data_IF_937823681343
#
_entry.id   IF_937823681343
#
_cell.length_a   1.000
_cell.length_b   1.000
_cell.length_c   1.000
_cell.angle_alpha   90.00
_cell.angle_beta   90.00
_cell.angle_gamma   90.00
#
_symmetry.space_group_name_H-M   'P 1'
#
loop_
_entity.id
_entity.type
_entity.pdbx_description
1 polymer ?
#
# COMPACT_ATOMS: atom_id res chain seq x y z
N UNK A 1 44.00 -17.57 -54.50
CA UNK A 1 43.52 -16.86 -53.78
C UNK A 1 41.90 -17.78 -53.03
N UNK A 2 42.16 -18.72 -51.82
CA UNK A 2 41.26 -19.47 -51.45
C UNK A 2 40.35 -18.68 -50.62
N UNK A 3 39.23 -18.80 -51.25
CA UNK A 3 37.96 -17.93 -50.06
C UNK A 3 37.33 -18.85 -49.49
N UNK A 4 37.77 -18.69 -48.17
CA UNK A 4 36.91 -18.90 -46.42
C UNK A 4 35.63 -18.82 -46.63
N UNK A 5 35.14 -19.13 -46.55
CA UNK A 5 33.58 -18.92 -46.18
C UNK A 5 33.06 -18.92 -44.34
N UNK A 6 33.16 -17.29 -44.40
CA UNK A 6 32.86 -16.79 -43.05
C UNK A 6 31.35 -17.68 -42.53
N UNK A 7 31.74 -18.67 -41.79
CA UNK A 7 30.47 -19.51 -40.85
C UNK A 7 30.13 -18.25 -40.30
N UNK A 8 28.76 -17.77 -40.56
CA UNK A 8 28.00 -16.62 -39.57
C UNK A 8 27.16 -17.72 -38.58
N UNK A 9 28.07 -17.36 -37.46
CA UNK A 9 27.86 -18.29 -36.41
C UNK A 9 26.35 -18.32 -36.21
N UNK A 10 25.97 -19.45 -36.44
CA UNK A 10 23.91 -19.93 -36.02
C UNK A 10 23.79 -18.57 -34.33
N UNK A 11 22.58 -18.07 -34.64
CA UNK A 11 22.50 -17.56 -32.97
C UNK A 11 22.14 -18.85 -32.27
N UNK A 12 22.86 -18.57 -31.43
CA UNK A 12 22.78 -19.23 -30.12
C UNK A 12 21.38 -19.82 -29.49
N UNK A 13 21.42 -21.20 -29.47
CA UNK A 13 19.70 -21.45 -28.91
C UNK A 13 19.24 -21.04 -27.62
N UNK A 14 18.06 -20.25 -27.40
CA UNK A 14 17.73 -19.57 -26.65
C UNK A 14 17.37 -20.71 -25.66
N UNK A 15 17.56 -20.75 -24.47
CA UNK A 15 17.29 -22.16 -23.74
C UNK A 15 15.46 -21.84 -23.31
N UNK A 16 15.48 -20.90 -23.49
CA UNK A 16 13.77 -20.16 -22.51
C UNK A 16 13.03 -18.80 -23.57
N UNK A 17 12.18 -19.21 -25.04
CA UNK A 17 11.99 -18.23 -25.44
C UNK A 17 11.96 -16.95 -24.89
N UNK A 18 12.25 -15.84 -25.15
CA UNK A 18 12.08 -14.37 -24.82
C UNK A 18 10.64 -13.92 -24.21
N UNK A 19 9.94 -14.28 -25.21
CA UNK A 19 7.92 -14.18 -25.03
C UNK A 19 7.82 -14.46 -23.54
N UNK A 20 8.22 -15.73 -23.48
CA UNK A 20 8.08 -16.63 -22.23
C UNK A 20 8.72 -16.23 -20.49
N UNK A 21 10.11 -15.54 -21.17
CA UNK A 21 10.75 -15.20 -20.07
C UNK A 21 10.14 -13.97 -19.65
N UNK A 22 9.44 -13.10 -20.40
CA UNK A 22 8.58 -11.83 -20.28
C UNK A 22 7.54 -11.75 -19.35
N UNK A 23 6.54 -13.14 -19.83
CA UNK A 23 5.38 -13.47 -19.50
C UNK A 23 5.84 -13.86 -17.92
N UNK A 24 7.01 -14.74 -17.57
CA UNK A 24 7.21 -14.92 -16.32
C UNK A 24 6.99 -13.70 -15.42
N UNK A 25 8.17 -13.14 -15.85
CA UNK A 25 8.03 -11.68 -15.16
C UNK A 25 6.95 -10.71 -14.67
N UNK A 26 6.69 -10.78 -15.73
CA UNK A 26 5.20 -9.86 -15.97
C UNK A 26 4.27 -10.75 -14.77
N UNK A 27 4.02 -11.90 -14.95
CA UNK A 27 2.91 -12.52 -13.97
C UNK A 27 3.71 -12.31 -12.39
N UNK A 28 5.03 -12.82 -12.26
CA UNK A 28 5.70 -12.69 -10.85
C UNK A 28 5.40 -11.16 -10.46
N UNK A 29 5.81 -10.21 -11.02
CA UNK A 29 5.58 -9.00 -11.14
C UNK A 29 4.31 -8.25 -10.03
N UNK A 30 3.45 -8.81 -10.75
CA UNK A 30 1.68 -8.74 -10.06
C UNK A 30 1.59 -9.74 -8.93
N UNK A 31 2.00 -10.59 -8.54
CA UNK A 31 2.19 -11.10 -7.26
C UNK A 31 2.96 -10.71 -6.34
N UNK A 32 4.35 -9.85 -6.54
CA UNK A 32 5.00 -8.79 -5.63
C UNK A 32 4.25 -7.50 -5.50
N UNK A 33 3.48 -7.09 -6.20
CA UNK A 33 2.55 -5.83 -6.13
C UNK A 33 1.60 -6.17 -5.37
N UNK A 34 0.89 -7.51 -5.18
CA UNK A 34 0.01 -7.96 -4.77
C UNK A 34 0.50 -8.24 -3.29
N UNK A 35 1.45 -9.36 -2.81
CA UNK A 35 2.16 -9.24 -1.45
C UNK A 35 2.33 -7.69 -0.67
N UNK A 36 3.17 -6.78 -1.58
CA UNK A 36 2.75 -5.52 -0.76
C UNK A 36 2.16 -4.66 -0.35
N UNK A 37 0.86 -4.84 -1.73
CA UNK A 37 -0.45 -3.94 -1.12
C UNK A 37 -1.71 -5.00 -0.05
N UNK A 38 -1.06 -6.18 0.35
CA UNK A 38 -1.69 -6.92 1.20
C UNK A 38 -1.38 -6.89 2.12
N UNK A 39 0.22 -7.00 2.78
CA UNK A 39 0.82 -6.32 3.48
C UNK A 39 0.53 -4.96 3.96
N UNK A 40 0.06 -3.73 3.14
CA UNK A 40 -0.13 -2.44 3.47
C UNK A 40 -1.37 -2.44 3.62
N UNK A 41 -2.37 -2.79 3.23
CA UNK A 41 -3.85 -3.20 3.68
C UNK A 41 -3.88 -3.69 5.19
N UNK A 42 -3.47 -4.74 5.40
CA UNK A 42 -3.30 -5.01 6.67
C UNK A 42 -2.78 -4.36 7.88
N UNK A 43 -1.67 -3.48 7.77
CA UNK A 43 -1.12 -2.53 8.36
C UNK A 43 -2.21 -1.46 8.80
N UNK A 44 -2.57 -0.92 7.86
CA UNK A 44 -3.20 0.37 7.36
C UNK A 44 -4.67 0.26 8.25
N UNK A 45 -5.16 -1.17 8.26
CA UNK A 45 -6.35 -1.61 8.72
C UNK A 45 -6.23 -1.24 10.24
N UNK A 46 -5.19 -2.42 10.69
CA UNK A 46 -4.34 -2.04 12.37
C UNK A 46 -4.45 -0.91 12.79
N UNK A 47 -3.87 0.01 12.36
CA UNK A 47 -4.14 0.92 12.72
C UNK A 47 -5.29 1.81 12.81
N UNK A 48 -6.02 1.97 11.68
CA UNK A 48 -7.64 2.36 11.42
C UNK A 48 -8.23 1.91 13.20
N UNK A 49 -8.23 0.57 13.19
CA UNK A 49 -9.11 -0.37 14.28
C UNK A 49 -8.41 0.52 15.84
N UNK A 50 -7.66 0.50 15.84
CA UNK A 50 -6.49 0.53 17.02
C UNK A 50 -7.12 2.48 17.12
N UNK A 51 -7.13 3.34 16.25
CA UNK A 51 -7.93 4.76 16.24
C UNK A 51 -9.42 5.04 16.64
N UNK A 52 -9.85 3.81 16.15
CA UNK A 52 -11.29 3.56 16.64
C UNK A 52 -11.49 3.23 18.15
N UNK A 53 -10.43 2.72 18.66
CA UNK A 53 -11.03 2.44 20.19
C UNK A 53 -10.31 3.22 21.22
N UNK A 54 -9.12 3.92 20.52
CA UNK A 54 -8.47 5.26 20.67
C UNK A 54 -9.59 6.04 21.25
N UNK A 55 -9.90 6.59 20.27
CA UNK A 55 -11.34 7.67 20.59
C UNK A 55 -12.57 7.46 21.57
N UNK A 56 -12.81 6.42 20.93
CA UNK A 56 -14.19 5.70 22.21
C UNK A 56 -13.95 6.00 23.46
N UNK A 57 -12.65 5.25 23.66
CA UNK A 57 -11.88 5.54 24.99
C UNK A 57 -11.50 6.87 25.64
N UNK A 58 -11.34 8.19 25.06
CA UNK A 58 -10.94 9.06 25.00
C UNK A 58 -12.54 9.59 25.52
N UNK A 59 -13.51 9.75 24.33
CA UNK A 59 -14.81 10.09 24.72
C UNK A 59 -15.66 9.69 25.81
N UNK A 60 -15.34 8.15 26.27
CA UNK A 60 -15.60 7.81 26.90
C UNK A 60 -15.22 8.48 28.61
N UNK A 61 -13.95 8.76 28.58
CA UNK A 61 -13.39 9.22 29.56
C UNK A 61 -13.80 10.96 29.85
N UNK A 62 -13.59 11.65 28.69
CA UNK A 62 -14.08 12.70 28.77
C UNK A 62 -16.01 13.00 29.23
N UNK A 63 -16.76 12.01 29.14
CA UNK A 63 -18.38 12.04 29.30
C UNK A 63 -17.93 11.29 31.14
N UNK A 64 -16.90 10.56 31.60
CA UNK A 64 -16.93 10.36 32.72
C UNK A 64 -16.06 11.53 33.57
N UNK A 65 -15.44 12.51 33.43
CA UNK A 65 -14.92 13.60 33.92
C UNK A 65 -15.49 14.57 34.14
N UNK A 66 -16.87 14.72 33.23
CA UNK A 66 -18.10 15.76 32.74
C UNK A 66 -18.99 15.48 34.19
N UNK A 67 -18.72 14.44 34.32
CA UNK A 67 -20.03 13.80 35.41
C UNK A 67 -19.44 13.39 36.90
N UNK A 68 -18.26 13.47 37.04
CA UNK A 68 -17.26 14.17 38.07
C UNK A 68 -17.64 15.68 38.41
N UNK A 69 -17.67 16.49 37.62
CA UNK A 69 -17.95 17.79 37.95
C UNK A 69 -18.76 18.15 38.96
N UNK A 70 -18.75 18.96 39.69
CA UNK A 70 -19.92 19.40 41.50
C UNK A 70 -21.00 20.07 40.52
N UNK A 71 -21.38 20.71 39.39
CA UNK A 71 -22.32 21.09 38.70
C UNK A 71 -23.23 20.10 38.33
N UNK A 72 -23.08 19.04 38.18
CA UNK A 72 -23.73 17.66 38.12
C UNK A 72 -24.61 17.54 39.50
N UNK A 73 -23.80 18.05 40.95
CA UNK A 73 -24.87 17.79 42.19
C UNK A 73 -25.39 19.12 42.56
N UNK A 74 -25.31 20.10 41.45
CA UNK A 74 -26.38 21.56 42.09
C UNK A 74 -27.54 21.67 41.24
N UNK A 75 -27.05 21.01 40.00
CA UNK A 75 -28.63 21.12 38.48
C UNK A 75 -28.67 20.11 38.14
N UNK A 76 -30.23 19.09 38.17
CA UNK A 76 -30.15 17.79 38.05
C UNK A 76 -30.43 17.92 36.68
N UNK A 77 -31.01 18.87 35.72
CA UNK A 77 -30.83 18.80 34.57
C UNK A 77 -29.81 18.57 33.77
N UNK A 78 -28.87 19.51 34.15
CA UNK A 78 -27.35 19.55 33.77
C UNK A 78 -26.51 17.89 33.88
N UNK A 79 -27.32 17.29 35.35
CA UNK A 79 -26.76 16.03 35.57
C UNK A 79 -27.14 14.53 34.69
N UNK A 80 -28.84 15.24 34.54
CA UNK A 80 -29.65 14.42 33.51
C UNK A 80 -28.79 14.30 32.15
N UNK A 81 -28.68 15.50 31.54
CA UNK A 81 -28.05 15.32 30.27
C UNK A 81 -26.09 14.70 30.16
N UNK A 82 -26.26 15.14 30.68
CA UNK A 82 -24.62 14.47 30.93
C UNK A 82 -24.58 12.66 31.18
N UNK A 83 -25.19 12.20 32.28
CA UNK A 83 -25.83 10.85 32.33
C UNK A 83 -25.92 10.52 31.01
N UNK A 84 -26.80 11.12 30.26
CA UNK A 84 -27.37 10.65 29.30
C UNK A 84 -25.94 10.86 27.87
N UNK A 85 -25.12 10.98 27.80
CA UNK A 85 -24.12 11.83 27.10
C UNK A 85 -22.71 9.95 27.42
N UNK A 86 -22.56 9.78 28.61
CA UNK A 86 -21.86 9.17 29.42
C UNK A 86 -22.50 7.59 28.74
N UNK A 87 -24.07 7.65 28.97
CA UNK A 87 -25.02 6.42 28.52
C UNK A 87 -24.44 6.15 26.70
N UNK A 88 -24.24 7.27 26.44
CA UNK A 88 -24.10 7.22 24.86
C UNK A 88 -22.67 6.96 24.13
N UNK A 89 -21.59 7.63 25.29
CA UNK A 89 -20.19 7.04 25.02
C UNK A 89 -20.06 5.59 24.94
N UNK A 90 -20.35 5.14 26.23
CA UNK A 90 -20.10 3.94 26.68
C UNK A 90 -20.73 2.96 25.62
N UNK A 91 -22.07 3.22 24.89
CA UNK A 91 -22.71 2.27 24.24
C UNK A 91 -21.47 2.53 22.74
N UNK A 92 -21.03 3.68 22.18
CA UNK A 92 -19.90 3.65 21.38
C UNK A 92 -18.92 2.93 21.56
N UNK A 93 -18.40 2.84 22.57
CA UNK A 93 -17.65 2.41 22.96
C UNK A 93 -17.55 0.47 22.86
N UNK A 94 -18.45 -0.10 23.39
CA UNK A 94 -18.84 -1.34 23.32
C UNK A 94 -19.42 -1.63 21.95
N UNK A 95 -19.76 -0.68 21.05
CA UNK A 95 -20.16 -1.08 19.69
C UNK A 95 -18.69 -0.94 18.93
N UNK A 96 -17.96 0.15 18.82
CA UNK A 96 -16.32 0.15 18.45
C UNK A 96 -15.39 -1.26 18.51
N UNK A 97 -15.70 -2.00 20.07
CA UNK A 97 -14.94 -3.19 20.23
C UNK A 97 -15.71 -4.22 19.38
N UNK A 98 -16.77 -4.12 19.63
CA UNK A 98 -17.22 -5.39 18.16
C UNK A 98 -16.93 -4.98 16.72
N UNK A 99 -16.99 -3.66 16.36
CA UNK A 99 -16.72 -3.73 14.94
C UNK A 99 -14.86 -4.17 14.63
N UNK A 100 -14.20 -3.83 15.55
CA UNK A 100 -13.32 -4.15 15.45
C UNK A 100 -12.89 -5.72 15.93
N UNK A 101 -12.90 -6.42 17.07
CA UNK A 101 -13.29 -8.00 16.47
C UNK A 101 -14.24 -8.68 15.12
N UNK A 102 -15.13 -8.12 14.94
CA UNK A 102 -15.64 -8.24 13.85
C UNK A 102 -14.72 -8.32 12.43
N UNK A 103 -13.81 -7.13 12.19
CA UNK A 103 -13.32 -7.12 11.58
C UNK A 103 -11.33 -7.50 11.48
N UNK A 104 -11.42 -7.97 12.63
CA UNK A 104 -9.89 -8.86 13.00
C UNK A 104 -10.53 -9.76 12.65
N UNK A 105 -11.43 -10.61 12.59
CA UNK A 105 -11.77 -12.19 11.79
C UNK A 105 -12.41 -12.18 10.96
N UNK A 106 -12.93 -11.55 9.79
CA UNK A 106 -13.57 -11.19 8.47
C UNK A 106 -12.06 -11.08 7.91
N UNK A 107 -11.37 -9.62 8.26
CA UNK A 107 -10.60 -9.50 7.01
C UNK A 107 -9.08 -9.07 8.02
N UNK A 108 -8.68 -9.19 8.68
CA UNK A 108 -7.21 -8.94 9.15
C UNK A 108 -6.48 -10.36 8.91
N UNK A 109 -7.39 -11.23 9.75
CA UNK A 109 -7.20 -12.88 9.90
C UNK A 109 -7.01 -13.42 8.12
N UNK A 110 -7.69 -13.40 7.52
CA UNK A 110 -7.90 -13.42 5.49
C UNK A 110 -6.61 -12.93 4.94
N UNK A 111 -6.43 -11.78 5.50
CA UNK A 111 -5.71 -11.22 4.72
C UNK A 111 -4.09 -11.87 5.09
N UNK A 112 -3.98 -11.89 6.63
CA UNK A 112 -2.75 -12.55 7.03
C UNK A 112 -2.49 -14.23 6.69
N UNK A 113 -3.64 -14.85 6.15
CA UNK A 113 -3.53 -15.96 6.01
C UNK A 113 -3.23 -16.16 4.52
N UNK A 114 -3.52 -15.58 3.64
CA UNK A 114 -3.35 -15.32 2.22
C UNK A 114 -1.97 -14.77 2.18
N UNK A 115 -1.44 -13.84 2.60
CA UNK A 115 0.17 -13.49 2.95
C UNK A 115 0.73 -14.52 3.46
N UNK A 116 1.00 -15.81 3.86
CA UNK A 116 1.40 -16.48 4.59
C UNK A 116 2.08 -17.67 3.29
N UNK A 117 0.87 -17.47 2.23
CA UNK A 117 1.59 -18.12 0.43
C UNK A 117 2.80 -17.76 0.31
N UNK A 118 2.90 -16.21 0.15
CA UNK A 118 4.31 -15.53 -0.59
C UNK A 118 5.36 -16.29 -0.43
N UNK A 119 5.76 -16.05 0.89
CA UNK A 119 7.24 -17.11 0.60
C UNK A 119 7.43 -18.56 0.32
N UNK A 120 6.65 -19.12 0.46
CA UNK A 120 6.38 -20.37 -0.57
C UNK A 120 7.03 -20.46 -1.77
N UNK A 121 5.64 -19.21 -2.49
CA UNK A 121 5.55 -18.90 -4.23
C UNK A 121 7.18 -18.25 -4.31
N UNK A 122 7.49 -17.10 -3.76
CA UNK A 122 9.21 -16.84 -3.45
C UNK A 122 10.24 -17.91 -3.76
N UNK A 123 10.34 -19.00 -2.69
CA UNK A 123 11.16 -20.01 -2.22
C UNK A 123 10.74 -21.12 -3.72
N UNK A 124 9.33 -21.17 -4.49
CA UNK A 124 9.40 -21.94 -5.93
C UNK A 124 10.05 -20.51 -7.13
N UNK A 125 10.19 -19.88 -7.13
CA UNK A 125 10.44 -18.93 -8.41
C UNK A 125 11.98 -19.14 -7.95
N UNK A 126 12.60 -18.87 -6.68
CA UNK A 126 14.06 -18.73 -6.54
C UNK A 126 14.49 -20.11 -7.10
N UNK A 127 13.93 -21.50 -6.56
CA UNK A 127 14.41 -22.93 -7.31
C UNK A 127 13.92 -22.90 -8.72
N UNK A 128 13.31 -22.16 -9.79
CA UNK A 128 13.37 -22.43 -10.59
C UNK A 128 14.24 -21.53 -11.40
N UNK A 129 14.87 -20.06 -10.86
CA UNK A 129 15.95 -19.20 -11.55
C UNK A 129 17.41 -20.07 -10.93
N UNK A 130 17.36 -20.87 -10.09
CA UNK A 130 18.69 -21.68 -9.82
C UNK A 130 18.72 -22.90 -10.98
N UNK A 131 17.90 -23.59 -11.09
CA UNK A 131 17.44 -24.47 -12.23
C UNK A 131 17.90 -24.04 -13.36
N UNK A 132 17.43 -22.88 -13.68
CA UNK A 132 17.95 -22.08 -15.43
C UNK A 132 19.23 -21.76 -14.95
N UNK A 133 20.07 -21.41 -14.05
CA UNK A 133 20.99 -21.31 -14.39
C UNK A 133 22.42 -22.38 -14.58
N UNK A 134 21.77 -23.61 -13.39
CA UNK A 134 22.49 -24.97 -13.93
C UNK A 134 22.37 -25.68 -15.00
N UNK A 135 20.46 -25.21 -15.85
CA UNK A 135 20.99 -25.61 -16.99
C UNK A 135 21.24 -25.17 -18.14
N UNK A 136 21.93 -23.88 -17.45
CA UNK A 136 22.70 -22.40 -18.64
C UNK A 136 23.95 -23.42 -18.64
N UNK A 137 24.54 -23.42 -17.47
CA UNK A 137 25.91 -24.15 -17.46
C UNK A 137 26.41 -25.00 -17.68
N UNK A 138 25.40 -26.38 -17.92
CA UNK A 138 25.52 -27.52 -18.56
C UNK A 138 24.76 -27.66 -20.23
N UNK A 139 24.19 -27.04 -20.39
CA UNK A 139 24.19 -26.38 -21.71
C UNK A 139 25.33 -25.75 -22.35
N UNK A 140 25.79 -24.33 -22.17
CA UNK A 140 26.88 -24.63 -22.66
C UNK A 140 28.35 -25.28 -22.74
N UNK A 141 28.01 -26.44 -22.00
CA UNK A 141 29.31 -27.62 -22.10
C UNK A 141 29.27 -28.43 -23.03
N UNK A 142 27.70 -28.60 -23.32
CA UNK A 142 27.57 -29.43 -24.65
C UNK A 142 27.48 -28.73 -25.86
N UNK A 143 27.52 -27.32 -25.29
CA UNK A 143 27.62 -26.51 -26.77
C UNK A 143 29.04 -26.55 -27.06
N UNK A 144 30.00 -26.08 -25.94
CA UNK A 144 31.62 -26.58 -26.48
C UNK A 144 31.97 -27.67 -26.49
N UNK A 145 31.59 -28.93 -26.32
CA UNK A 145 31.52 -29.75 -27.03
C UNK A 145 31.53 -30.42 -28.78
N UNK A 146 29.89 -29.81 -29.23
CA UNK A 146 29.81 -29.94 -30.15
C UNK A 146 30.60 -29.42 -31.24
N UNK A 147 31.12 -28.39 -30.89
CA UNK A 147 32.05 -26.95 -31.37
C UNK A 147 33.58 -28.05 -31.61
N UNK A 148 33.68 -29.13 -31.26
CA UNK A 148 35.03 -29.44 -31.15
C UNK A 148 35.09 -30.52 -32.09
N UNK A 149 36.10 -30.76 -32.92
CA UNK A 149 36.36 -32.28 -33.82
C UNK A 149 35.86 -33.44 -33.46
N UNK A 150 35.24 -34.08 -34.17
CA UNK A 150 34.12 -35.32 -33.70
C UNK A 150 35.07 -36.17 -34.12
N UNK A 151 36.31 -36.24 -32.99
CA UNK A 151 36.76 -37.43 -32.78
C UNK A 151 36.18 -38.77 -31.90
N UNK A 152 36.83 -39.86 -31.32
CA UNK A 152 35.88 -40.86 -30.40
C UNK A 152 36.08 -40.26 -29.35
N UNK A 153 36.73 -39.72 -28.75
CA UNK A 153 37.15 -39.26 -27.19
C UNK A 153 36.04 -37.97 -27.15
N UNK A 154 35.99 -37.38 -28.29
CA UNK A 154 35.10 -36.00 -27.79
C UNK A 154 33.97 -36.49 -28.21
N UNK A 155 33.46 -37.61 -28.77
CA UNK A 155 31.95 -37.85 -29.21
C UNK A 155 31.42 -38.16 -27.95
N UNK A 156 32.45 -39.03 -27.19
CA UNK A 156 32.35 -39.99 -25.51
C UNK A 156 32.07 -38.93 -24.50
N UNK A 157 32.82 -37.86 -24.59
CA UNK A 157 32.64 -36.43 -23.50
C UNK A 157 31.64 -35.48 -24.03
N UNK A 158 30.85 -35.81 -25.14
CA UNK A 158 29.64 -35.00 -25.17
C UNK A 158 28.42 -35.88 -24.83
N UNK A 159 28.08 -37.51 -25.12
CA UNK A 159 27.35 -37.96 -24.95
C UNK A 159 27.45 -37.81 -23.42
N UNK A 160 28.42 -37.85 -22.59
CA UNK A 160 28.66 -37.85 -20.77
C UNK A 160 27.47 -36.81 -20.72
N UNK A 161 27.91 -35.92 -21.13
CA UNK A 161 27.73 -34.13 -20.78
C UNK A 161 26.05 -33.70 -20.99
N UNK A 162 25.96 -34.79 -22.48
CA UNK A 162 24.13 -34.57 -22.60
C UNK A 162 23.85 -35.31 -21.26
N UNK A 163 24.25 -36.56 -20.76
CA UNK A 163 23.18 -36.87 -20.23
C UNK A 163 23.15 -36.51 -18.40
N UNK A 164 24.01 -35.83 -18.55
CA UNK A 164 24.22 -35.03 -17.47
C UNK A 164 23.41 -33.53 -17.48
N UNK A 165 23.01 -33.04 -18.69
CA UNK A 165 21.87 -32.30 -18.77
C UNK A 165 20.48 -32.47 -19.06
N UNK A 166 20.00 -33.82 -19.29
CA UNK A 166 19.10 -34.41 -19.51
C UNK A 166 18.13 -34.07 -18.27
N UNK A 167 18.58 -34.39 -16.77
CA UNK A 167 17.65 -34.45 -15.69
C UNK A 167 17.77 -32.89 -15.14
N UNK A 168 18.36 -31.98 -15.66
CA UNK A 168 18.49 -30.59 -15.06
C UNK A 168 17.66 -29.57 -15.95
N UNK A 169 17.27 -30.21 -17.28
CA UNK A 169 16.91 -30.03 -18.16
C UNK A 169 14.69 -30.29 -17.45
N UNK A 170 15.13 -31.25 -17.41
CA UNK A 170 13.63 -31.58 -16.97
C UNK A 170 12.77 -31.23 -15.98
N UNK A 171 14.09 -30.98 -15.08
CA UNK A 171 13.46 -30.19 -13.76
C UNK A 171 13.68 -28.49 -13.96
N UNK A 172 14.12 -28.01 -14.84
CA UNK A 172 13.74 -26.44 -14.80
C UNK A 172 12.41 -26.41 -15.91
N UNK A 173 12.35 -27.36 -16.59
CA UNK A 173 10.84 -27.44 -17.38
C UNK A 173 9.72 -27.76 -16.67
N UNK A 174 10.07 -28.94 -15.69
CA UNK A 174 8.80 -29.12 -14.50
C UNK A 174 8.68 -27.81 -13.42
N UNK A 175 9.50 -26.85 -13.10
CA UNK A 175 9.25 -25.84 -12.42
C UNK A 175 8.79 -24.38 -12.82
N UNK A 176 9.33 -24.25 -14.59
CA UNK A 176 9.04 -23.60 -15.09
C UNK A 176 7.51 -23.43 -15.83
N UNK A 177 7.38 -24.64 -16.13
CA UNK A 177 5.53 -25.36 -16.13
C UNK A 177 4.82 -24.94 -15.17
N UNK A 178 4.91 -25.38 -14.38
CA UNK A 178 4.31 -24.91 -12.88
C UNK A 178 3.88 -23.76 -12.54
N UNK A 179 4.96 -23.33 -12.53
CA UNK A 179 5.20 -21.90 -11.96
C UNK A 179 3.96 -20.81 -13.05
N UNK A 180 4.75 -21.18 -14.38
CA UNK A 180 3.43 -20.08 -15.34
C UNK A 180 2.26 -21.05 -15.39
N UNK A 181 2.00 -21.80 -15.39
CA UNK A 181 0.60 -22.47 -15.07
C UNK A 181 -0.44 -21.61 -13.32
N UNK A 182 0.16 -22.12 -12.51
CA UNK A 182 -0.20 -21.59 -10.76
C UNK A 182 -0.08 -20.27 -10.78
N UNK A 183 1.00 -19.49 -10.97
CA UNK A 183 1.02 -17.66 -10.84
C UNK A 183 -0.70 -17.22 -11.10
N UNK A 184 -0.42 -17.37 -12.57
CA UNK A 184 -1.95 -16.40 -13.04
C UNK A 184 -3.10 -17.08 -12.39
N UNK A 185 -3.32 -18.10 -11.80
CA UNK A 185 -4.23 -18.46 -11.29
C UNK A 185 -4.16 -18.20 -10.06
N UNK A 186 -3.09 -18.39 -8.95
CA UNK A 186 -3.12 -17.61 -7.55
C UNK A 186 -3.57 -16.31 -7.74
N UNK A 187 -3.02 -15.38 -8.84
CA UNK A 187 -3.11 -13.89 -8.64
C UNK A 187 -4.79 -13.76 -9.02
N UNK A 188 -5.30 -14.57 -9.52
CA UNK A 188 -7.02 -14.36 -9.85
C UNK A 188 -8.07 -15.13 -9.19
N UNK A 189 -7.32 -16.00 -8.64
CA UNK A 189 -8.12 -16.41 -6.81
C UNK A 189 -8.59 -15.30 -6.29
N UNK A 190 -7.70 -14.14 -5.86
CA UNK A 190 -7.91 -13.15 -5.25
C UNK A 190 -9.25 -12.30 -4.83
N UNK A 191 -9.83 -12.28 -6.22
CA UNK A 191 -11.19 -11.96 -6.49
C UNK A 191 -12.17 -12.88 -5.34
N UNK A 192 -12.27 -14.03 -5.57
CA UNK A 192 -13.15 -15.23 -4.72
C UNK A 192 -12.78 -14.84 -3.19
N UNK A 193 -11.18 -14.70 -2.92
CA UNK A 193 -10.82 -14.88 -1.70
C UNK A 193 -11.24 -13.55 -0.78
N UNK A 194 -10.81 -12.32 -1.31
CA UNK A 194 -10.86 -11.05 -0.56
C UNK A 194 -12.64 -10.82 -0.88
N UNK A 195 -13.60 -10.93 -1.72
CA UNK A 195 -14.81 -10.70 -1.90
C UNK A 195 -15.70 -10.46 -0.44
N UNK A 196 -15.34 -11.61 0.32
CA UNK A 196 -16.13 -11.50 1.64
C UNK A 196 -15.47 -10.81 2.95
N UNK A 197 -14.50 -10.53 2.61
CA UNK A 197 -13.84 -9.66 3.54
C UNK A 197 -14.02 -8.18 3.50
N UNK A 198 -14.11 -7.88 2.28
CA UNK A 198 -14.66 -6.31 1.39
C UNK A 198 -15.93 -5.81 2.14
N UNK A 199 -17.00 -7.11 1.44
CA UNK A 199 -18.30 -6.94 2.09
C UNK A 199 -18.20 -7.41 3.33
N UNK A 200 -17.43 -7.83 4.17
CA UNK A 200 -18.05 -7.64 5.91
C UNK A 200 -17.82 -6.31 6.16
N UNK A 201 -16.12 -5.61 5.72
CA UNK A 201 -15.50 -4.35 6.20
C UNK A 201 -16.50 -3.90 6.05
N UNK A 202 -17.37 -3.55 4.56
CA UNK A 202 -18.35 -2.10 4.42
C UNK A 202 -19.45 -2.24 5.47
N UNK A 203 -19.94 -3.60 5.44
CA UNK A 203 -21.00 -3.86 6.58
C UNK A 203 -20.69 -3.26 7.81
N UNK A 204 -19.29 -3.90 8.33
CA UNK A 204 -19.16 -3.07 9.73
C UNK A 204 -19.09 -1.58 9.93
N UNK A 205 -18.40 -1.06 8.94
CA UNK A 205 -18.15 0.26 8.83
C UNK A 205 -20.22 0.77 8.13
N UNK A 206 -20.94 0.56 8.08
CA UNK A 206 -22.21 0.95 7.69
C UNK A 206 -22.75 1.92 8.53
N UNK A 207 -23.47 2.61 8.49
CA UNK A 207 -24.22 3.30 9.21
C UNK A 207 -25.63 2.57 9.87
N UNK A 208 -25.97 1.45 9.29
CA UNK A 208 -27.00 0.97 9.48
C UNK A 208 -27.25 0.34 10.61
N UNK A 209 -25.79 -0.52 11.07
CA UNK A 209 -25.35 -1.17 12.26
C UNK A 209 -25.55 0.38 13.13
N UNK A 210 -24.96 1.33 13.31
CA UNK A 210 -25.38 2.51 13.89
C UNK A 210 -26.64 2.91 14.78
N UNK A 211 -27.37 2.55 13.42
CA UNK A 211 -29.11 2.99 13.65
C UNK A 211 -29.70 1.95 14.55
N UNK A 212 -29.29 1.01 14.73
CA UNK A 212 -29.86 -0.52 15.44
C UNK A 212 -30.19 -0.37 16.91
N UNK A 213 -28.50 -0.01 16.89
CA UNK A 213 -27.65 0.21 18.70
C UNK A 213 -28.15 1.69 19.23
N UNK A 214 -28.76 2.54 18.48
CA UNK A 214 -28.47 3.96 19.21
C UNK A 214 -30.44 4.01 19.52
N UNK A 215 -30.99 3.00 20.47
CA UNK A 215 -32.36 3.11 20.43
C UNK A 215 -32.25 4.08 21.74
N UNK A 216 -32.48 5.82 21.21
CA UNK A 216 -33.28 6.68 21.83
C UNK A 216 -33.23 7.70 20.84
N UNK A 217 -34.21 8.36 19.71
CA UNK A 217 -34.32 9.52 19.86
C UNK A 217 -33.86 10.33 20.92
N UNK A 218 -32.55 11.02 21.45
CA UNK A 218 -32.86 12.07 22.72
C UNK A 218 -33.88 12.81 22.73
N UNK A 219 -35.09 12.81 23.95
CA UNK A 219 -36.03 13.39 23.94
C UNK A 219 -35.59 14.70 24.50
N UNK A 220 -34.54 15.18 24.43
CA UNK A 220 -33.74 16.28 24.30
C UNK A 220 -32.82 16.47 23.52
N UNK A 221 -33.70 17.68 22.63
CA UNK A 221 -33.58 18.41 21.14
C UNK A 221 -31.59 18.76 21.29
N UNK A 222 -31.16 18.88 22.89
CA UNK A 222 -29.49 19.42 22.61
C UNK A 222 -28.69 18.42 22.60
N UNK A 223 -29.45 17.12 22.77
CA UNK A 223 -28.38 15.67 22.12
C UNK A 223 -28.54 15.43 21.10
N UNK A 224 -29.36 15.70 20.12
CA UNK A 224 -29.64 15.27 18.67
C UNK A 224 -28.53 15.44 17.78
N UNK A 225 -27.57 16.22 17.59
CA UNK A 225 -26.36 16.37 17.02
C UNK A 225 -25.54 15.50 17.20
N UNK A 226 -25.30 14.54 18.05
CA UNK A 226 -24.70 13.19 18.42
C UNK A 226 -24.93 12.34 17.70
N UNK A 227 -26.58 12.70 17.39
CA UNK A 227 -27.21 10.89 16.55
C UNK A 227 -27.06 11.21 15.11
N UNK A 228 -26.68 12.28 14.50
CA UNK A 228 -26.61 12.49 12.89
C UNK A 228 -25.07 12.90 12.79
N UNK A 229 -24.16 12.77 12.26
CA UNK A 229 -23.14 13.09 12.04
C UNK A 229 -23.63 13.69 10.25
N UNK A 230 -24.36 13.45 9.34
CA UNK A 230 -24.60 14.20 8.30
C UNK A 230 -26.04 14.61 7.78
N UNK A 231 -26.25 15.75 8.58
CA UNK A 231 -27.24 16.58 8.35
C UNK A 231 -27.12 17.81 8.13
N UNK A 232 -25.71 18.30 7.94
CA UNK A 232 -26.08 20.05 7.24
C UNK A 232 -26.38 19.99 6.24
N UNK A 233 -27.88 20.34 5.94
CA UNK A 233 -28.18 20.84 4.42
C UNK A 233 -26.89 21.61 3.70
N UNK A 234 -26.46 20.88 2.89
CA UNK A 234 -26.04 21.77 1.44
C UNK A 234 -27.40 22.85 1.46
N UNK A 235 -26.96 24.02 1.02
CA UNK A 235 -28.31 24.62 0.39
C UNK A 235 -28.35 24.29 -0.97
N UNK A 236 -29.18 24.07 -1.56
CA UNK A 236 -29.34 23.61 -2.75
C UNK A 236 -29.16 24.36 -3.78
N UNK A 237 -28.12 24.16 -4.14
CA UNK A 237 -27.75 24.68 -5.82
C UNK A 237 -28.80 24.01 -6.88
N UNK A 238 -29.26 25.16 -7.60
CA UNK A 238 -30.25 24.57 -8.64
C UNK A 238 -29.66 23.76 -9.54
N UNK A 239 -30.18 23.21 -9.99
CA UNK A 239 -29.81 21.53 -11.30
C UNK A 239 -29.38 23.03 -12.75
N UNK A 240 -27.70 22.79 -13.08
CA UNK A 240 -27.34 22.43 -14.29
C UNK A 240 -28.04 22.31 -15.48
N UNK A 241 -28.19 22.50 -16.62
CA UNK A 241 -29.26 21.70 -17.78
C UNK A 241 -28.42 21.24 -18.22
N UNK A 242 -28.55 20.04 -18.40
CA UNK A 242 -28.11 18.71 -19.05
C UNK A 242 -28.34 19.14 -20.80
N UNK A 243 -27.19 18.86 -21.66
CA UNK A 243 -27.00 18.64 -23.01
C UNK A 243 -27.43 17.12 -23.44
N UNK A 244 -28.16 17.16 -24.47
CA UNK A 244 -28.89 15.53 -25.11
C UNK A 244 -27.13 14.86 -25.32
N UNK A 245 -27.62 13.20 -25.41
CA UNK A 245 -26.93 12.55 -26.17
C UNK A 245 -25.61 12.01 -26.35
N UNK A 246 -25.35 11.08 -25.07
CA UNK A 246 -24.67 9.84 -25.34
C UNK A 246 -24.95 8.19 -24.23
N UNK A 247 -24.78 7.14 -24.64
CA UNK A 247 -25.29 6.26 -23.78
C UNK A 247 -25.11 5.81 -22.30
N UNK A 248 -25.76 5.31 -21.97
CA UNK A 248 -26.04 4.58 -20.61
C UNK A 248 -24.71 3.58 -20.25
N UNK A 249 -23.76 3.63 -19.81
CA UNK A 249 -23.13 3.00 -19.02
C UNK A 249 -22.29 3.55 -17.31
N UNK A 250 -23.26 3.22 -16.85
CA UNK A 250 -22.99 1.77 -16.08
C UNK A 250 -22.04 2.31 -14.86
N UNK A 251 -22.29 2.66 -13.39
CA UNK A 251 -22.10 2.97 -12.51
C UNK A 251 -20.98 3.43 -12.11
N UNK A 252 -21.41 4.76 -11.70
CA UNK A 252 -20.23 5.95 -10.69
C UNK A 252 -21.18 7.75 -10.44
N UNK A 253 -20.22 7.48 -9.06
CA UNK A 253 -20.67 8.87 -8.93
C UNK A 253 -21.34 9.42 -7.97
N UNK A 254 -21.57 8.36 -6.90
CA UNK A 254 -22.08 9.14 -5.62
C UNK A 254 -21.30 9.15 -4.10
N UNK A 255 -20.26 7.59 -4.24
CA UNK A 255 -19.96 6.77 -3.21
C UNK A 255 -18.00 7.24 -2.77
N UNK A 256 -17.88 8.08 -4.48
CA UNK A 256 -16.08 8.35 -3.52
C UNK A 256 -15.79 9.79 -3.26
N UNK A 257 -17.15 10.75 -3.19
CA UNK A 257 -16.52 11.63 -2.26
C UNK A 257 -16.48 11.82 -0.90
N UNK A 258 -17.31 10.85 -0.01
CA UNK A 258 -16.96 10.82 1.44
C UNK A 258 -15.62 10.11 1.78
N UNK A 259 -15.57 9.41 1.68
CA UNK A 259 -14.05 8.15 1.73
C UNK A 259 -13.10 9.41 2.02
N UNK A 260 -12.65 10.03 1.06
CA UNK A 260 -11.28 10.97 1.29
C UNK A 260 -11.20 11.81 2.90
N UNK A 261 -12.30 11.77 3.27
CA UNK A 261 -12.48 12.60 3.98
C UNK A 261 -12.00 12.05 5.63
N UNK A 262 -12.26 11.36 5.61
CA UNK A 262 -12.25 10.32 6.43
C UNK A 262 -10.74 9.90 6.89
N UNK A 263 -9.93 9.51 5.65
CA UNK A 263 -8.44 8.95 5.73
C UNK A 263 -7.68 9.62 5.22
N UNK A 264 -7.87 11.11 5.65
CA UNK A 264 -6.49 12.24 5.51
C UNK A 264 -6.78 13.53 6.80
N UNK A 265 -5.62 12.99 7.78
CA UNK A 265 -5.79 14.25 8.69
C UNK A 265 -4.97 14.99 8.53
N UNK A 266 -4.62 16.21 7.61
CA UNK A 266 -4.47 17.12 7.12
C UNK A 266 -5.48 17.89 6.67
N UNK A 267 -6.67 17.66 6.07
CA UNK A 267 -7.80 18.11 5.82
C UNK A 267 -8.80 18.41 7.28
N UNK A 268 -8.53 18.12 8.33
CA UNK A 268 -9.15 18.09 9.43
C UNK A 268 -8.75 19.74 10.36
N UNK A 269 -7.66 20.24 9.43
CA UNK A 269 -7.53 21.45 10.52
C UNK A 269 -7.56 22.83 9.86
N UNK A 270 -8.18 22.97 9.06
CA UNK A 270 -8.92 24.08 8.25
C UNK A 270 -9.13 25.29 9.38
N UNK A 271 -7.91 25.66 10.22
CA UNK A 271 -8.02 26.96 10.86
C UNK A 271 -7.31 27.97 9.98
N UNK A 272 -8.33 29.06 9.21
CA UNK A 272 -7.31 30.35 8.53
C UNK A 272 -6.18 30.91 9.09
N UNK A 273 -5.26 30.98 8.37
CA UNK A 273 -4.50 31.77 8.69
C UNK A 273 -3.97 32.74 7.75
N UNK A 274 -4.08 33.99 7.62
CA UNK A 274 -3.62 34.47 6.84
C UNK A 274 -2.37 34.63 6.16
N UNK A 275 -2.17 34.89 5.00
CA UNK A 275 -0.77 35.64 4.02
C UNK A 275 -0.15 35.70 5.26
N UNK A 276 1.24 34.98 5.17
CA UNK A 276 2.57 35.85 5.04
C UNK A 276 3.48 35.01 4.35
N UNK A 277 3.78 35.64 2.83
CA UNK A 277 5.22 35.55 2.27
C UNK A 277 6.46 35.04 2.97
N UNK A 278 7.34 33.68 1.92
CA UNK A 278 8.29 33.71 2.57
C UNK A 278 9.04 34.82 2.13
N UNK A 279 10.15 35.55 2.71
CA UNK A 279 10.91 36.41 2.35
C UNK A 279 12.38 35.35 1.62
N UNK A 280 12.88 35.88 0.36
CA UNK A 280 13.68 34.97 -0.21
C UNK A 280 15.32 35.70 0.69
N UNK A 281 16.26 34.70 0.89
CA UNK A 281 17.13 34.86 1.39
C UNK A 281 17.96 35.09 0.89
N UNK A 282 18.29 36.56 0.09
CA UNK A 282 19.56 37.05 -0.78
C UNK A 282 20.82 36.69 0.08
N UNK A 283 21.52 36.71 -0.41
CA UNK A 283 23.24 36.08 -0.38
C UNK A 283 24.06 37.41 -0.38
N UNK A 284 24.79 37.98 0.56
CA UNK A 284 24.86 38.83 1.17
C UNK A 284 26.03 39.26 0.10
N UNK A 285 26.06 40.33 -0.56
CA UNK A 285 27.40 40.61 -1.75
C UNK A 285 29.03 41.13 -0.95
N UNK A 286 29.71 40.43 -1.33
CA UNK A 286 30.68 41.39 -0.47
C UNK A 286 31.03 42.88 -0.65
N UNK A 287 31.86 43.40 0.27
CA UNK A 287 32.31 44.48 0.52
C UNK A 287 32.94 45.15 -1.04
N UNK A 288 33.29 45.95 -1.26
CA UNK A 288 34.12 46.35 -2.32
C UNK A 288 36.15 47.20 -1.92
N UNK A 289 37.06 46.43 -2.05
CA UNK A 289 38.14 46.92 -1.66
C UNK A 289 38.51 48.62 -1.82
N UNK A 290 38.97 49.16 -0.68
CA UNK A 290 39.15 50.37 -0.99
C UNK A 290 40.40 50.38 -1.43
N UNK A 291 41.19 51.26 -2.67
CA UNK A 291 41.84 51.74 -3.46
C UNK A 291 42.92 52.89 -1.97
N UNK A 292 44.52 52.78 -2.43
CA UNK A 292 44.96 53.49 -2.01
C UNK A 292 45.44 55.41 -1.75
N UNK A 293 45.94 55.87 -1.01
CA UNK A 293 46.71 57.14 -1.25
C UNK A 293 46.10 58.05 -0.51
N UNK A 294 47.56 58.92 0.26
CA UNK A 294 48.92 58.99 0.46
C UNK A 294 49.72 59.24 1.66
N UNK A 295 50.63 58.77 1.81
CA UNK A 295 51.24 58.72 3.31
C UNK A 295 51.99 60.31 3.93
N UNK A 296 52.51 60.14 4.93
CA UNK A 296 53.63 61.37 5.43
C UNK A 296 53.76 60.67 6.87
N UNK A 297 55.17 59.99 6.80
CA UNK A 297 56.60 60.61 7.76
C UNK A 297 56.06 59.48 9.37
N UNK A 298 56.87 58.95 9.97
CA UNK A 298 57.81 58.81 10.91
C UNK A 298 57.58 59.86 12.43
N UNK A 299 58.10 59.04 13.29
CA UNK A 299 58.66 59.85 14.12
C UNK A 299 58.98 58.90 15.54
N UNK A 300 60.15 58.11 15.22
CA UNK A 300 61.09 57.71 16.93
C UNK A 300 60.38 57.76 18.03
N UNK A 301 60.38 56.68 18.87
CA UNK A 301 61.53 56.98 20.05
C UNK A 301 60.99 55.71 20.96
N UNK A 302 62.03 54.86 21.15
CA UNK A 302 62.06 53.69 22.61
C UNK A 302 62.59 54.41 23.84
N UNK A 303 62.54 53.34 24.74
CA UNK A 303 63.41 53.98 25.88
C UNK A 303 62.48 53.91 27.10
N UNK A 304 62.47 53.19 28.16
CA UNK A 304 62.31 53.44 29.78
C UNK A 304 61.65 52.04 29.89
#
# INVERSE_FOLDING_TARGET
MSWIPFKIGQPKKQIVPKTVERDFEREYGKLQQLEEQTKRLQKDLKKSTDADLAMSKSAVKISLDLLSNPLCEQDQDFLNMVTALDTAMKRMDAFNQEKVNQIQKTVIEPLKKFGSVFPSLNMAVKRREQALQDYRRLQAKVEKYEEKEKTGPVLAKLHQAREELRPVRDDFEAKNKQLLDEMPRFYNSRLDYFQPSFESLIRAQSPALKTHLMPAQPHSPHLRWLCHPLRRTSPSLPPAPTPEGSPVVGWDSCVGSYWLLWLNPSLRMGVESSSTRPLQQEKPAAPPAPHPLPGVKDEDRGQG
#
